data_IF_848315942439
#
_entry.id   IF_848315942439
#
_cell.length_a   1.000
_cell.length_b   1.000
_cell.length_c   1.000
_cell.angle_alpha   90.00
_cell.angle_beta   90.00
_cell.angle_gamma   90.00
#
_symmetry.space_group_name_H-M   'P 1'
#
loop_
_entity.id
_entity.type
_entity.pdbx_description
1 polymer ?
#
# COMPACT_ATOMS: atom_id res chain seq x y z
N UNK A 1 2.25 -19.29 -6.59
CA UNK A 1 3.00 -18.18 -7.07
C UNK A 1 2.47 -17.11 -6.27
N UNK A 2 3.06 -15.98 -5.54
CA UNK A 2 2.51 -15.04 -4.69
C UNK A 2 1.08 -14.20 -5.35
N UNK A 3 0.18 -13.40 -5.04
CA UNK A 3 -0.49 -11.99 -5.73
C UNK A 3 0.65 -10.69 -6.12
N UNK A 4 1.41 -10.86 -5.38
CA UNK A 4 2.26 -10.30 -6.02
C UNK A 4 2.63 -10.20 -7.75
N UNK A 5 3.45 -12.06 -7.54
CA UNK A 5 3.84 -11.86 -8.50
C UNK A 5 3.21 -11.94 -10.02
N UNK A 6 1.33 -12.10 -9.70
CA UNK A 6 0.56 -12.49 -10.26
C UNK A 6 -0.02 -10.44 -10.79
N UNK A 7 0.18 -9.95 -9.91
CA UNK A 7 -0.20 -7.94 -9.80
C UNK A 7 1.06 -7.69 -11.04
N UNK A 8 2.06 -8.50 -10.43
CA UNK A 8 3.77 -7.93 -11.19
C UNK A 8 3.21 -7.95 -12.82
N UNK A 9 3.00 -9.59 -12.84
CA UNK A 9 2.86 -10.05 -14.53
C UNK A 9 1.82 -8.91 -15.57
N UNK A 10 0.87 -8.62 -14.52
CA UNK A 10 -0.27 -7.93 -14.97
C UNK A 10 -0.12 -6.92 -15.49
N UNK A 11 0.81 -5.96 -14.70
CA UNK A 11 1.18 -4.37 -14.46
C UNK A 11 2.05 -4.29 -16.15
N UNK A 12 3.07 -5.36 -16.07
CA UNK A 12 3.90 -5.38 -16.66
C UNK A 12 3.63 -5.91 -18.05
N UNK A 13 2.42 -6.73 -18.34
CA UNK A 13 1.73 -6.66 -19.50
C UNK A 13 1.61 -5.56 -20.52
N UNK A 14 2.30 -5.42 -21.70
CA UNK A 14 2.47 -4.01 -22.52
C UNK A 14 1.10 -4.32 -23.64
N UNK A 15 0.16 -3.55 -23.15
CA UNK A 15 -0.62 -3.73 -24.18
C UNK A 15 -0.51 -3.55 -25.89
N UNK A 16 0.55 -2.67 -26.08
CA UNK A 16 0.72 -2.17 -27.29
C UNK A 16 0.84 -3.45 -27.87
N UNK A 17 1.64 -4.51 -26.97
CA UNK A 17 2.41 -5.91 -27.49
C UNK A 17 1.05 -6.83 -27.78
N UNK A 18 0.51 -6.39 -27.23
CA UNK A 18 -0.67 -7.57 -27.16
C UNK A 18 -2.16 -7.25 -28.40
N UNK A 19 -2.08 -6.13 -28.65
CA UNK A 19 -3.06 -5.47 -29.84
C UNK A 19 -2.35 -5.52 -31.29
N UNK A 20 -1.02 -5.49 -31.45
CA UNK A 20 -0.42 -5.38 -32.38
C UNK A 20 -0.09 -7.07 -33.19
N UNK A 21 0.07 -7.93 -31.94
CA UNK A 21 -0.19 -9.37 -32.59
C UNK A 21 -1.54 -10.22 -32.44
N UNK A 22 -2.66 -9.18 -32.08
CA UNK A 22 -3.99 -9.81 -32.30
C UNK A 22 -4.68 -9.53 -33.46
N UNK A 23 -5.13 -10.29 -33.93
CA UNK A 23 -6.34 -10.60 -35.15
C UNK A 23 -7.51 -10.05 -34.51
N UNK A 24 -8.13 -9.93 -33.05
CA UNK A 24 -8.80 -9.27 -33.04
C UNK A 24 -8.64 -8.64 -31.25
N UNK A 25 -8.28 -7.50 -31.70
CA UNK A 25 -7.58 -6.81 -29.92
C UNK A 25 -8.42 -6.31 -29.62
N UNK A 26 -9.93 -5.92 -29.84
CA UNK A 26 -11.09 -5.74 -28.84
C UNK A 26 -11.68 -6.90 -28.27
N UNK A 27 -11.71 -8.18 -28.52
CA UNK A 27 -11.78 -9.45 -27.42
C UNK A 27 -10.52 -10.14 -26.93
N UNK A 28 -9.69 -9.48 -26.90
CA UNK A 28 -8.16 -9.04 -26.54
C UNK A 28 -7.91 -8.65 -24.59
N UNK A 29 -8.35 -7.45 -25.41
CA UNK A 29 -8.56 -6.14 -24.49
C UNK A 29 -9.59 -6.23 -23.39
N UNK A 30 -11.00 -6.99 -23.70
CA UNK A 30 -11.99 -7.62 -22.94
C UNK A 30 -11.57 -8.65 -22.47
N UNK A 31 -11.04 -9.39 -23.03
CA UNK A 31 -10.31 -10.60 -21.83
C UNK A 31 -8.87 -10.42 -20.55
N UNK A 32 -8.17 -9.13 -21.14
CA UNK A 32 -7.37 -8.99 -19.99
C UNK A 32 -8.09 -7.97 -18.69
N UNK A 33 -8.82 -7.32 -19.63
CA UNK A 33 -9.65 -6.73 -18.58
C UNK A 33 -10.54 -7.22 -17.33
N UNK A 34 -11.12 -8.48 -17.98
CA UNK A 34 -11.58 -9.53 -16.96
C UNK A 34 -11.01 -9.71 -16.10
N UNK A 35 -9.55 -10.34 -16.55
CA UNK A 35 -8.24 -11.41 -16.03
C UNK A 35 -7.96 -10.14 -14.53
N UNK A 36 -7.70 -9.41 -15.16
CA UNK A 36 -7.16 -8.36 -13.99
C UNK A 36 -8.74 -7.28 -13.28
N UNK A 37 -9.66 -7.23 -13.19
CA UNK A 37 -10.70 -6.76 -12.60
C UNK A 37 -10.98 -8.14 -11.38
N UNK A 38 -10.88 -9.34 -12.05
CA UNK A 38 -10.89 -10.61 -11.20
C UNK A 38 -9.10 -10.43 -10.39
N UNK A 39 -8.82 -10.40 -10.78
CA UNK A 39 -7.30 -10.26 -9.76
C UNK A 39 -6.97 -9.20 -8.66
N UNK A 40 -8.10 -8.03 -9.46
CA UNK A 40 -8.02 -6.52 -8.62
C UNK A 40 -8.85 -6.76 -7.65
N UNK A 41 -9.72 -7.42 -7.97
CA UNK A 41 -10.36 -7.88 -6.22
C UNK A 41 -10.15 -8.55 -5.66
N UNK A 42 -9.39 -9.69 -5.78
CA UNK A 42 -8.79 -11.15 -4.73
C UNK A 42 -7.93 -10.08 -4.18
N UNK A 43 -6.39 -9.51 -5.05
CA UNK A 43 -5.79 -8.52 -4.40
C UNK A 43 -6.35 -7.49 -3.16
N UNK A 44 -7.42 -6.86 -3.44
CA UNK A 44 -8.13 -5.95 -2.82
C UNK A 44 -8.55 -6.94 -1.28
N UNK A 45 -8.88 -7.82 -1.22
CA UNK A 45 -9.09 -8.78 -0.11
C UNK A 45 -8.16 -9.21 0.89
N UNK A 46 -7.17 -9.36 -0.34
CA UNK A 46 -5.40 -9.43 0.15
C UNK A 46 -4.88 -9.20 0.98
N UNK A 47 -4.84 -7.58 0.77
CA UNK A 47 -4.72 -6.07 1.09
C UNK A 47 -5.32 -6.07 2.43
N UNK A 48 -6.63 -5.92 2.17
CA UNK A 48 -7.70 -6.03 3.69
C UNK A 48 -7.38 -7.23 4.70
N UNK A 49 -7.34 -8.02 4.03
CA UNK A 49 -6.44 -9.15 5.08
C UNK A 49 -5.31 -8.71 5.77
N UNK A 50 -4.10 -8.30 5.09
CA UNK A 50 -3.13 -8.20 5.96
C UNK A 50 -3.21 -6.88 6.52
N UNK A 51 -4.13 -6.37 6.07
CA UNK A 51 -4.20 -4.43 6.97
C UNK A 51 -4.79 -5.20 8.13
N UNK A 52 -5.80 -5.59 8.05
CA UNK A 52 -6.45 -6.12 9.24
C UNK A 52 -5.50 -7.27 10.35
N UNK A 53 -4.32 -8.07 9.86
CA UNK A 53 -3.51 -8.10 10.62
C UNK A 53 -2.45 -7.66 11.42
N UNK A 54 -2.27 -6.84 10.40
CA UNK A 54 -1.53 -5.33 10.76
C UNK A 54 -2.23 -4.75 12.20
N UNK A 55 -3.01 -4.06 11.91
CA UNK A 55 -3.91 -3.18 12.85
C UNK A 55 -4.26 -4.70 14.20
N UNK A 56 -4.06 -5.62 13.75
CA UNK A 56 -4.25 -6.41 15.34
C UNK A 56 -2.90 -6.35 16.15
N UNK A 57 -1.72 -6.64 15.43
CA UNK A 57 -0.27 -6.51 15.70
C UNK A 57 -0.14 -4.99 16.46
N UNK A 58 -0.91 -4.04 15.72
CA UNK A 58 -0.94 -2.79 16.67
C UNK A 58 -1.00 -2.48 17.71
N UNK A 59 -2.35 -3.13 18.23
CA UNK A 59 -3.35 -3.08 18.80
C UNK A 59 -2.65 -4.07 19.99
N UNK A 60 -1.76 -5.57 20.02
CA UNK A 60 -1.03 -6.35 20.46
C UNK A 60 0.07 -5.50 21.24
N UNK A 61 0.69 -4.16 20.61
CA UNK A 61 1.80 -3.57 20.88
C UNK A 61 1.56 -2.28 21.95
N UNK A 62 0.17 -1.73 21.55
CA UNK A 62 -0.28 -0.63 22.43
C UNK A 62 -0.75 -1.60 23.81
N UNK A 63 -1.62 -2.41 23.74
CA UNK A 63 -2.03 -3.65 25.33
C UNK A 63 -0.78 -3.87 25.93
N UNK A 64 0.01 -4.29 25.07
CA UNK A 64 1.45 -4.93 25.82
C UNK A 64 2.33 -3.40 26.69
N UNK A 65 2.35 -2.19 25.68
CA UNK A 65 3.08 -1.34 26.54
C UNK A 65 1.83 0.09 27.56
N UNK A 66 0.75 -0.53 27.44
CA UNK A 66 0.18 -0.46 28.94
C UNK A 66 0.40 -1.02 29.64
N UNK A 67 0.30 -1.97 29.50
CA UNK A 67 0.55 -3.01 30.59
C UNK A 67 2.29 -3.19 31.40
N UNK A 68 3.03 -2.52 30.53
CA UNK A 68 4.10 -2.27 31.04
C UNK A 68 4.51 -0.61 31.88
N UNK A 69 3.73 -0.07 31.54
CA UNK A 69 3.26 1.32 32.14
C UNK A 69 2.37 1.41 33.69
N UNK A 70 1.55 0.35 33.48
CA UNK A 70 0.78 -0.20 35.02
C UNK A 70 2.04 -0.75 36.16
N UNK A 71 2.88 -1.83 35.20
CA UNK A 71 3.93 -2.51 36.29
C UNK A 71 4.63 -1.48 36.88
N UNK A 72 5.18 -0.36 36.02
CA UNK A 72 6.37 0.44 35.99
C UNK A 72 5.50 1.35 37.45
N UNK A 73 4.26 1.77 37.69
CA UNK A 73 3.31 2.49 38.41
C UNK A 73 3.38 1.52 39.95
N UNK A 74 3.03 0.61 39.73
CA UNK A 74 3.10 -0.45 41.09
C UNK A 74 4.74 -0.61 41.24
N UNK A 75 5.14 -0.76 40.64
CA UNK A 75 7.07 -0.52 41.04
C UNK A 75 7.24 0.53 42.09
N UNK A 76 6.57 1.59 41.65
CA UNK A 76 7.49 3.25 41.81
C UNK A 76 6.50 3.02 43.28
N UNK A 77 4.69 2.82 43.41
CA UNK A 77 4.49 2.24 44.77
C UNK A 77 4.65 1.65 45.52
N UNK A 78 5.94 0.50 44.78
CA UNK A 78 6.19 -0.75 45.76
C UNK A 78 7.60 -0.18 46.49
N UNK A 79 8.18 0.44 45.87
CA UNK A 79 9.24 1.53 46.22
C UNK A 79 9.02 1.96 47.33
N UNK A 80 7.87 3.02 47.16
CA UNK A 80 7.33 4.49 47.91
C UNK A 80 6.97 3.37 49.08
N UNK A 81 6.67 2.61 49.31
CA UNK A 81 6.03 1.86 50.10
C UNK A 81 7.16 0.73 51.29
N UNK A 82 8.63 0.78 50.73
CA UNK A 82 9.71 0.38 51.10
C UNK A 82 9.52 -1.18 51.29
N UNK A 83 8.68 -1.62 50.10
CA UNK A 83 8.98 -2.77 49.79
C UNK A 83 9.71 -3.29 48.50
N UNK A 84 11.12 -3.43 48.31
CA UNK A 84 11.85 -3.27 47.45
C UNK A 84 11.75 -4.90 46.98
N UNK A 85 11.34 -5.77 47.44
CA UNK A 85 11.00 -7.09 46.43
C UNK A 85 9.57 -7.28 45.90
N UNK A 86 8.71 -6.59 46.05
CA UNK A 86 7.51 -6.62 45.03
C UNK A 86 7.78 -5.21 44.28
N UNK A 87 8.61 -4.10 44.21
CA UNK A 87 9.07 -3.28 43.56
C UNK A 87 10.09 -4.23 42.32
N UNK A 88 10.76 -4.97 42.73
CA UNK A 88 11.49 -5.59 41.74
C UNK A 88 10.86 -6.80 41.06
N UNK A 89 10.02 -7.65 41.71
CA UNK A 89 8.71 -8.33 40.89
C UNK A 89 7.56 -7.38 39.84
N UNK A 90 7.49 -6.39 40.12
CA UNK A 90 6.62 -5.50 39.54
C UNK A 90 7.16 -4.70 38.16
N UNK A 91 8.62 -4.09 38.38
CA UNK A 91 9.82 -4.05 37.24
C UNK A 91 9.85 -5.46 36.03
N UNK A 92 10.03 -6.55 36.50
CA UNK A 92 10.05 -7.57 36.00
C UNK A 92 9.10 -8.03 35.02
N UNK A 93 8.09 -8.04 35.26
CA UNK A 93 7.07 -8.03 34.58
C UNK A 93 6.62 -6.91 33.52
N UNK A 94 7.40 -5.46 34.08
CA UNK A 94 6.82 -4.48 33.40
C UNK A 94 8.08 -4.92 32.03
N UNK A 95 9.11 -4.88 32.32
CA UNK A 95 10.37 -5.68 31.30
C UNK A 95 9.71 -6.69 30.02
N UNK A 96 9.19 -7.47 30.70
CA UNK A 96 8.44 -8.72 30.14
C UNK A 96 7.39 -7.99 28.47
N UNK A 97 6.54 -7.71 29.35
CA UNK A 97 5.51 -6.75 28.72
C UNK A 97 6.07 -5.59 27.65
N UNK A 98 7.07 -4.89 28.01
CA UNK A 98 7.85 -4.11 27.15
C UNK A 98 8.47 -4.90 25.61
N UNK A 99 9.20 -5.98 26.18
CA UNK A 99 9.92 -6.74 25.52
C UNK A 99 8.83 -7.37 24.30
N UNK A 100 7.54 -7.89 24.69
CA UNK A 100 6.47 -8.11 24.10
C UNK A 100 5.87 -7.17 23.06
N UNK A 101 5.86 -5.82 23.78
CA UNK A 101 5.64 -4.69 22.62
C UNK A 101 6.70 -4.55 21.61
N UNK A 102 7.91 -4.44 22.00
CA UNK A 102 9.17 -4.46 20.97
C UNK A 102 8.32 -5.53 20.32
N UNK A 103 8.46 -6.58 20.09
CA UNK A 103 8.75 -7.45 19.28
C UNK A 103 6.88 -7.48 18.37
N UNK A 104 6.23 -6.97 18.87
CA UNK A 104 4.83 -6.82 18.33
C UNK A 104 5.19 -5.35 17.08
N UNK A 105 5.68 -4.30 18.07
CA UNK A 105 6.49 -3.53 16.73
C UNK A 105 6.84 -3.58 15.74
N UNK A 106 8.42 -4.55 16.06
CA UNK A 106 8.58 -5.01 14.86
C UNK A 106 8.45 -5.95 13.88
N UNK A 107 6.80 -6.49 14.45
CA UNK A 107 6.36 -7.33 13.48
C UNK A 107 5.39 -6.34 12.64
N UNK A 108 4.92 -4.99 13.28
CA UNK A 108 4.11 -4.28 13.08
C UNK A 108 5.09 -3.34 11.39
N UNK A 109 6.19 -3.23 11.87
CA UNK A 109 7.19 -2.37 11.01
C UNK A 109 7.28 -3.27 9.57
N UNK A 110 7.31 -4.68 10.27
CA UNK A 110 7.81 -5.59 8.67
C UNK A 110 6.82 -5.90 7.85
N UNK A 111 5.43 -5.85 8.51
CA UNK A 111 3.87 -6.35 7.91
C UNK A 111 3.29 -4.86 7.22
N UNK A 112 4.08 -3.78 7.57
CA UNK A 112 3.40 -2.28 7.42
C UNK A 112 4.31 -1.95 6.13
N UNK A 113 5.30 -2.41 5.52
CA UNK A 113 5.84 -2.48 4.45
C UNK A 113 5.42 -3.33 3.20
N UNK A 114 5.23 -4.55 3.48
CA UNK A 114 4.60 -5.25 3.01
C UNK A 114 3.08 -5.24 2.24
N UNK A 115 2.46 -4.36 3.44
CA UNK A 115 1.11 -3.50 3.32
C UNK A 115 1.03 -2.97 2.11
N UNK A 116 1.94 -2.02 2.43
CA UNK A 116 2.05 -0.90 1.83
C UNK A 116 2.70 -1.05 0.31
N UNK A 117 3.14 -1.78 0.09
CA UNK A 117 3.51 -2.77 -1.58
C UNK A 117 2.68 -3.29 -2.50
N UNK A 118 1.71 -4.18 -1.77
CA UNK A 118 0.48 -4.34 -1.89
C UNK A 118 -0.51 -3.33 -2.05
N UNK A 119 -0.50 -2.06 -1.60
CA UNK A 119 -1.47 -1.10 -1.42
C UNK A 119 -0.92 -0.03 -3.04
N UNK A 120 0.21 -0.32 -3.07
CA UNK A 120 1.08 0.47 -4.28
C UNK A 120 0.65 -0.49 -5.84
N UNK A 121 0.75 -1.53 -5.62
CA UNK A 121 0.75 -2.28 -6.66
C UNK A 121 -1.13 -2.54 -7.08
N UNK A 122 -1.78 -2.89 -6.11
CA UNK A 122 -3.20 -2.49 -6.44
C UNK A 122 -3.57 -1.05 -7.38
N UNK A 123 -2.86 0.06 -6.91
CA UNK A 123 -3.45 1.15 -7.36
C UNK A 123 -2.56 1.44 -8.95
N UNK A 124 -1.75 0.88 -9.11
CA UNK A 124 -0.95 0.74 -10.67
C UNK A 124 -2.04 -0.91 -10.81
N UNK A 125 -2.39 -1.35 -10.41
CA UNK A 125 -3.52 -2.55 -11.44
C UNK A 125 -4.89 -1.45 -11.33
N UNK A 126 -5.07 -0.71 -10.71
CA UNK A 126 -6.40 0.19 -11.58
C UNK A 126 -6.07 0.94 -12.28
N UNK A 127 -5.07 1.82 -12.05
CA UNK A 127 -4.37 2.49 -13.03
C UNK A 127 -4.50 2.00 -14.79
N UNK A 128 -4.23 0.76 -14.83
CA UNK A 128 -3.95 -0.27 -15.62
C UNK A 128 -5.31 -0.58 -16.62
N UNK A 129 -5.51 -0.85 -15.32
CA UNK A 129 -7.48 -1.28 -15.71
C UNK A 129 -8.01 -0.22 -16.48
N UNK A 130 -7.97 1.17 -15.92
CA UNK A 130 -8.43 2.61 -16.12
C UNK A 130 -7.88 2.78 -18.40
N UNK A 131 -6.35 2.61 -18.18
CA UNK A 131 -5.71 2.74 -19.72
C UNK A 131 -6.32 2.11 -20.50
N UNK A 132 -6.76 0.42 -20.36
CA UNK A 132 -7.24 -0.45 -21.18
C UNK A 132 -8.55 -0.24 -21.46
N UNK A 133 -9.38 0.21 -20.45
CA UNK A 133 -11.02 0.49 -20.33
C UNK A 133 -10.70 1.91 -21.72
N UNK A 134 -10.30 2.57 -21.51
CA UNK A 134 -10.20 3.82 -22.37
C UNK A 134 -9.38 3.53 -24.23
N UNK A 135 -8.21 2.57 -24.07
CA UNK A 135 -8.02 2.05 -25.12
C UNK A 135 -8.94 1.34 -25.88
N UNK A 136 -9.92 0.43 -24.78
CA UNK A 136 -10.86 -0.21 -25.61
C UNK A 136 -12.36 0.85 -26.15
N UNK A 137 -12.53 2.17 -25.40
CA UNK A 137 -13.20 2.77 -26.09
C UNK A 137 -12.96 3.96 -27.15
N UNK A 138 -11.53 3.88 -27.21
CA UNK A 138 -10.62 4.20 -28.77
C UNK A 138 -11.08 3.28 -30.06
N UNK A 139 -10.66 1.95 -29.74
CA UNK A 139 -10.55 0.91 -30.56
C UNK A 139 -12.06 0.68 -31.12
N UNK A 140 -13.26 1.15 -30.50
CA UNK A 140 -14.47 0.63 -30.43
C UNK A 140 -14.69 2.24 -31.40
N UNK A 141 -14.91 3.13 -31.24
CA UNK A 141 -14.99 4.06 -31.70
C UNK A 141 -14.42 4.38 -33.22
N UNK A 142 -12.65 3.80 -33.56
CA UNK A 142 -12.30 3.55 -34.32
C UNK A 142 -12.95 2.57 -35.48
N UNK A 143 -13.75 1.85 -35.25
CA UNK A 143 -14.18 0.58 -35.79
C UNK A 143 -15.61 1.00 -36.17
N UNK A 144 -16.88 2.30 -35.30
CA UNK A 144 -17.79 2.24 -35.73
C UNK A 144 -17.39 3.46 -36.74
N UNK A 145 -16.12 4.31 -36.68
CA UNK A 145 -15.91 5.64 -37.86
C UNK A 145 -15.20 4.72 -39.06
N UNK A 146 -14.74 3.49 -39.20
CA UNK A 146 -14.09 2.75 -40.43
C UNK A 146 -15.55 2.49 -41.26
N UNK A 147 -16.81 1.88 -40.04
CA UNK A 147 -18.00 1.57 -40.91
C UNK A 147 -18.81 2.27 -41.23
N UNK A 148 -18.76 3.75 -41.27
CA UNK A 148 -19.69 4.68 -41.07
C UNK A 148 -18.90 5.43 -42.13
N UNK A 149 -18.02 5.28 -42.50
CA UNK A 149 -16.98 5.97 -44.23
C UNK A 149 -17.13 4.94 -44.37
N UNK A 150 -17.13 3.65 -44.68
CA UNK A 150 -17.69 2.20 -45.51
C UNK A 150 -18.89 2.27 -46.00
N UNK A 151 -19.56 2.74 -45.41
CA UNK A 151 -21.13 3.16 -45.34
C UNK A 151 -21.27 4.49 -46.37
N UNK A 152 -20.73 5.05 -45.81
CA UNK A 152 -21.09 6.80 -46.91
C UNK A 152 -20.24 6.82 -48.49
N UNK A 153 -19.29 5.77 -48.09
CA UNK A 153 -18.01 5.48 -49.38
C UNK A 153 -19.35 4.93 -50.51
N UNK A 154 -20.28 4.25 -50.00
CA UNK A 154 -20.95 3.49 -50.21
C UNK A 154 -22.77 4.19 -50.79
N UNK A 155 -22.75 5.55 -49.76
CA UNK A 155 -24.16 6.61 -49.76
C UNK A 155 -23.42 7.65 -49.99
N UNK A 156 -22.95 7.46 -51.26
CA UNK A 156 -22.97 9.75 -51.88
C UNK A 156 -23.74 10.32 -50.97
N UNK A 157 -23.11 11.36 -50.17
CA UNK A 157 -23.71 12.49 -49.67
C UNK A 157 -24.52 13.14 -48.50
N UNK A 158 -23.74 12.69 -47.45
CA UNK A 158 -24.38 13.21 -45.88
C UNK A 158 -22.93 12.99 -44.83
N UNK A 159 -23.74 14.53 -44.77
CA UNK A 159 -22.56 15.60 -43.20
C UNK A 159 -22.30 15.22 -42.01
N UNK A 160 -22.78 13.56 -41.55
CA UNK A 160 -22.63 12.92 -40.58
C UNK A 160 -21.00 12.66 -40.01
N UNK A 161 -19.84 12.67 -40.56
CA UNK A 161 -18.70 12.26 -40.29
C UNK A 161 -18.08 13.45 -39.26
N UNK A 162 -18.49 14.42 -38.67
CA UNK A 162 -17.87 15.63 -38.24
C UNK A 162 -17.51 15.26 -36.40
N UNK A 163 -18.77 14.82 -36.40
CA UNK A 163 -19.09 14.00 -35.08
C UNK A 163 -18.63 12.58 -34.49
N UNK A 164 -18.09 11.99 -35.19
CA UNK A 164 -16.98 10.86 -34.83
C UNK A 164 -15.91 11.46 -34.64
N UNK A 165 -15.04 12.20 -35.11
CA UNK A 165 -13.87 12.59 -35.39
C UNK A 165 -13.96 13.86 -34.22
N UNK A 166 -14.75 14.15 -33.77
CA UNK A 166 -14.48 15.32 -32.75
C UNK A 166 -14.37 13.96 -31.28
N UNK A 167 -15.07 12.95 -31.48
CA UNK A 167 -14.86 11.97 -29.91
C UNK A 167 -13.80 11.52 -29.78
N UNK A 168 -13.29 11.09 -31.50
CA UNK A 168 -11.92 10.49 -31.19
C UNK A 168 -10.56 11.53 -31.11
N UNK A 169 -10.90 12.82 -30.95
CA UNK A 169 -9.87 14.00 -30.84
C UNK A 169 -10.50 13.87 -29.16
N UNK A 170 -11.33 13.95 -28.36
CA UNK A 170 -11.33 14.10 -26.64
C UNK A 170 -10.36 12.66 -26.65
N UNK A 171 -10.99 11.31 -27.04
CA UNK A 171 -10.25 10.22 -26.13
C UNK A 171 -9.25 10.24 -26.10
N UNK A 172 -8.64 10.55 -27.85
CA UNK A 172 -6.61 10.43 -27.70
C UNK A 172 -5.85 11.06 -26.66
N UNK A 173 -6.64 12.69 -26.42
CA UNK A 173 -6.25 13.30 -25.13
C UNK A 173 -6.47 13.13 -23.95
N UNK A 174 -7.44 12.13 -23.90
CA UNK A 174 -7.61 11.13 -22.47
C UNK A 174 -7.01 10.30 -22.16
N UNK A 175 -6.14 8.86 -23.24
CA UNK A 175 -5.48 7.92 -23.51
C UNK A 175 -3.68 8.86 -22.98
N UNK A 176 -3.72 9.72 -24.16
CA UNK A 176 -2.47 10.52 -23.05
C UNK A 176 -2.01 11.11 -22.20
N UNK A 177 -3.28 11.74 -21.75
CA UNK A 177 -3.08 12.67 -20.27
C UNK A 177 -2.96 11.06 -19.18
N UNK A 178 -3.45 9.74 -19.50
CA UNK A 178 -3.30 8.69 -18.71
C UNK A 178 -1.93 7.88 -18.67
N UNK A 179 -1.04 7.60 -19.96
CA UNK A 179 0.35 7.47 -19.92
C UNK A 179 1.12 8.57 -19.40
N UNK A 180 0.91 9.49 -18.99
CA UNK A 180 1.74 10.94 -18.34
C UNK A 180 1.43 10.32 -16.66
N UNK A 181 0.48 10.11 -16.86
CA UNK A 181 0.76 9.60 -15.32
C UNK A 181 0.67 7.97 -14.62
N UNK A 182 0.75 7.69 -15.74
CA UNK A 182 1.10 5.80 -15.58
C UNK A 182 2.85 6.08 -14.84
N UNK A 183 3.80 7.01 -16.06
CA UNK A 183 5.52 6.96 -15.69
C UNK A 183 5.36 8.12 -14.16
N UNK A 184 4.96 8.82 -14.18
CA UNK A 184 4.89 9.59 -12.82
C UNK A 184 4.56 8.06 -11.67
N UNK A 185 3.74 7.23 -11.70
CA UNK A 185 3.09 6.51 -10.61
C UNK A 185 4.37 5.28 -10.97
N UNK A 186 5.14 5.02 -11.62
CA UNK A 186 6.24 4.17 -12.07
C UNK A 186 7.62 5.10 -11.20
N UNK A 187 7.59 6.00 -11.12
CA UNK A 187 8.88 7.04 -10.66
C UNK A 187 8.85 6.86 -9.19
N UNK A 188 7.74 6.74 -8.53
CA UNK A 188 7.21 6.94 -7.11
C UNK A 188 7.33 5.62 -6.35
N UNK A 189 7.24 4.25 -7.10
CA UNK A 189 7.76 3.14 -6.66
C UNK A 189 8.94 2.86 -6.28
N UNK A 190 9.69 3.61 -7.18
CA UNK A 190 11.02 3.42 -6.75
C UNK A 190 11.52 4.32 -5.87
N UNK A 191 11.09 5.04 -5.48
CA UNK A 191 11.81 5.91 -3.99
C UNK A 191 11.46 5.02 -2.63
N UNK A 192 10.42 4.88 -2.80
CA UNK A 192 10.08 4.04 -1.83
C UNK A 192 10.67 2.87 -1.14
N UNK A 193 11.52 2.33 -2.43
CA UNK A 193 12.53 1.46 -1.50
C UNK A 193 13.81 1.51 -1.09
N UNK A 194 14.26 3.22 -0.97
CA UNK A 194 15.71 3.56 -0.70
C UNK A 194 15.42 3.73 0.90
N UNK A 195 13.81 4.39 1.20
CA UNK A 195 13.78 5.13 2.78
C UNK A 195 13.32 4.24 3.46
N UNK A 196 13.29 2.60 2.85
CA UNK A 196 12.73 1.68 3.44
C UNK A 196 14.65 1.02 4.36
N UNK A 197 15.59 1.30 3.13
CA UNK A 197 16.68 0.74 3.78
C UNK A 197 17.29 1.46 4.69
N UNK A 198 17.47 2.90 4.82
CA UNK A 198 17.66 3.82 6.03
C UNK A 198 17.13 3.91 7.43
N UNK A 199 16.27 3.16 7.42
CA UNK A 199 15.31 2.96 9.10
C UNK A 199 15.90 2.11 9.24
N UNK A 200 16.56 0.56 8.94
CA UNK A 200 16.88 0.46 9.43
C UNK A 200 18.44 -0.33 10.33
N UNK A 201 18.88 1.08 10.00
CA UNK A 201 20.18 1.28 10.89
C UNK A 201 20.57 1.93 12.14
N UNK A 202 18.76 2.52 12.81
CA UNK A 202 18.85 3.35 13.86
C UNK A 202 18.66 2.70 15.16
N UNK A 203 18.16 1.42 15.34
CA UNK A 203 16.96 0.64 16.35
C UNK A 203 18.27 0.09 17.11
N UNK A 204 19.46 0.10 17.20
CA UNK A 204 20.93 -0.68 18.18
C UNK A 204 21.15 0.30 19.26
N UNK A 205 20.49 1.22 19.68
CA UNK A 205 21.13 2.51 20.96
C UNK A 205 20.02 2.40 22.23
N UNK A 206 18.59 2.17 22.15
CA UNK A 206 17.85 2.47 23.09
C UNK A 206 17.71 1.93 24.26
N UNK A 207 18.56 0.06 24.67
CA UNK A 207 18.29 -0.20 25.65
C UNK A 207 18.97 -0.27 26.76
N UNK A 208 20.02 0.94 26.82
CA UNK A 208 21.02 0.98 27.85
C UNK A 208 20.54 2.32 28.52
N UNK A 209 19.96 2.96 27.49
CA UNK A 209 19.51 4.71 28.34
C UNK A 209 18.41 4.68 28.94
N UNK A 210 17.64 3.32 28.88
CA UNK A 210 16.35 3.48 29.38
C UNK A 210 16.44 2.99 31.19
N UNK A 211 17.38 1.89 31.49
CA UNK A 211 17.49 1.61 32.92
C UNK A 211 18.08 3.17 33.57
N UNK A 212 19.05 3.22 33.37
CA UNK A 212 19.65 4.84 33.98
C UNK A 212 18.87 5.80 34.10
N UNK A 213 17.83 6.43 33.00
CA UNK A 213 16.82 6.87 33.52
C UNK A 213 15.73 7.19 34.39
N UNK A 214 15.48 5.76 34.40
CA UNK A 214 14.39 5.50 35.99
C UNK A 214 14.83 5.73 37.34
N UNK A 215 15.64 5.01 37.86
CA UNK A 215 16.96 5.96 38.78
C UNK A 215 17.00 6.79 39.04
N UNK A 216 17.37 8.21 38.29
CA UNK A 216 17.38 9.41 37.79
C UNK A 216 15.93 10.36 38.62
N UNK A 217 14.88 9.92 38.11
CA UNK A 217 13.51 10.28 37.77
C UNK A 217 12.86 10.20 40.09
N UNK A 218 12.88 8.52 40.20
CA UNK A 218 12.93 8.49 41.26
C UNK A 218 13.66 9.30 42.50
N UNK A 219 14.75 9.20 42.00
CA UNK A 219 16.04 10.08 43.13
C UNK A 219 15.37 12.08 43.03
N UNK A 220 15.04 12.14 41.93
CA UNK A 220 14.23 13.65 41.62
C UNK A 220 13.49 14.00 42.42
N UNK A 221 12.49 13.43 42.56
CA UNK A 221 11.22 13.75 43.26
C UNK A 221 11.00 13.43 44.94
N UNK A 222 12.31 13.28 45.50
CA UNK A 222 12.42 12.65 46.83
C UNK A 222 13.24 14.02 47.15
N UNK A 223 13.61 15.12 46.34
CA UNK A 223 14.54 16.50 46.99
C UNK A 223 14.21 17.68 46.94
N UNK A 224 12.88 17.66 47.31
CA UNK A 224 12.35 19.18 47.86
C UNK A 224 12.32 19.21 49.35
N UNK A 225 13.69 19.54 49.93
CA UNK A 225 13.51 20.01 51.67
C UNK A 225 13.14 21.60 51.01
N UNK A 226 12.26 21.94 52.08
CA UNK A 226 11.54 23.50 52.11
C UNK A 226 10.11 23.73 51.16
#
# INVERSE_FOLDING_TARGET
MSILDRLSRLLRANVNDLISKAEDPAKIIDQALRDMRAAYTEARTEVADAMSQSAKLTREAGTNRKLAEEYEKKAEEALRGGSEELAREALRRAQNHKDLAKGFEEQVGVQGSTVDQLKTQLRALEAKIDELESRKSLLAARQKTAEASATLGRVSGFDQAGSAIDAFEEMERKVAGMEDRNQAMTELSRENDLDAQLRDLGRDRDLDEAFAALKNRVQGDGSKPG
#
